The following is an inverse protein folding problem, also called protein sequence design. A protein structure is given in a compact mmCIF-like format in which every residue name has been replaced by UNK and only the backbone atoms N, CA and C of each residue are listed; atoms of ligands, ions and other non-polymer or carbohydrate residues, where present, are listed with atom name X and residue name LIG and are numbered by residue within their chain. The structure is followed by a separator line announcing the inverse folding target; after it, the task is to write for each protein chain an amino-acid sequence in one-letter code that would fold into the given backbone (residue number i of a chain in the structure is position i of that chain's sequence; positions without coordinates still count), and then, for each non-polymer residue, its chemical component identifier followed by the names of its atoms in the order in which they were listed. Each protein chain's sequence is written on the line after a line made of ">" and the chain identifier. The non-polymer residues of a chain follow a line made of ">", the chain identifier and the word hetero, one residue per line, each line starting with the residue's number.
data_IF_807962883762
#
_entry.id   IF_807962883762
#
_cell.length_a   1.000
_cell.length_b   1.000
_cell.length_c   1.000
_cell.angle_alpha   90.00
_cell.angle_beta   90.00
_cell.angle_gamma   90.00
#
_symmetry.space_group_name_H-M   'P 1'
#
loop_
_entity.id
_entity.type
_entity.pdbx_description
1 polymer ?
#
# COMPACT_ATOMS: atom_id res chain seq x y z
N UNK A 1 -6.95 34.78 54.49
CA UNK A 1 -8.51 34.61 54.19
C UNK A 1 -8.98 35.35 52.41
N UNK A 2 -10.20 34.19 51.75
CA UNK A 2 -10.87 34.12 50.62
C UNK A 2 -9.73 33.74 49.73
N UNK A 3 -10.12 32.47 49.30
CA UNK A 3 -10.52 31.49 48.37
C UNK A 3 -10.75 32.45 47.03
N UNK A 4 -10.60 31.88 45.74
CA UNK A 4 -11.28 31.71 44.82
C UNK A 4 -10.50 30.60 43.77
N UNK A 5 -12.25 29.81 43.84
CA UNK A 5 -12.10 28.70 43.20
C UNK A 5 -12.34 28.94 41.64
N UNK A 6 -11.97 28.89 40.59
CA UNK A 6 -12.74 28.86 39.36
C UNK A 6 -12.82 27.39 38.57
N UNK A 7 -14.32 27.43 38.62
CA UNK A 7 -14.46 26.20 38.23
C UNK A 7 -14.52 26.21 36.51
N UNK A 8 -14.29 24.81 36.19
CA UNK A 8 -14.26 24.47 34.46
C UNK A 8 -15.85 23.62 34.60
N UNK A 9 -16.65 24.57 34.15
CA UNK A 9 -18.26 23.83 33.79
C UNK A 9 -18.02 23.39 31.95
N UNK A 10 -18.53 22.07 31.94
CA UNK A 10 -19.25 22.36 30.58
C UNK A 10 -19.71 23.26 29.34
N UNK A 11 -19.45 23.18 28.15
CA UNK A 11 -19.85 23.86 27.09
C UNK A 11 -19.85 22.84 26.18
N UNK A 12 -20.59 21.76 25.60
CA UNK A 12 -21.13 20.95 24.08
C UNK A 12 -21.89 22.46 23.75
N UNK A 13 -21.65 22.73 22.49
CA UNK A 13 -22.57 22.80 21.62
C UNK A 13 -22.11 23.24 20.31
N UNK A 14 -22.84 22.36 19.21
CA UNK A 14 -22.86 23.35 17.49
C UNK A 14 -21.69 23.07 17.15
N UNK A 15 -21.91 22.09 15.92
CA UNK A 15 -22.86 21.58 15.03
C UNK A 15 -21.96 21.27 13.53
N UNK A 16 -22.05 20.19 12.88
CA UNK A 16 -22.15 19.89 12.00
C UNK A 16 -23.42 18.30 11.59
N UNK A 17 -24.55 19.17 10.44
CA UNK A 17 -25.47 18.23 9.96
C UNK A 17 -24.57 17.13 8.88
N UNK A 18 -25.19 16.15 8.73
CA UNK A 18 -25.57 15.41 7.18
C UNK A 18 -26.96 14.64 7.63
N UNK A 19 -27.14 14.88 6.53
CA UNK A 19 -28.78 14.58 6.43
C UNK A 19 -29.23 13.19 6.02
N UNK A 20 -29.65 12.47 6.84
CA UNK A 20 -30.46 11.38 6.51
C UNK A 20 -31.64 11.55 6.45
N UNK A 21 -32.64 11.52 4.97
CA UNK A 21 -33.36 11.42 5.00
C UNK A 21 -34.26 10.23 4.13
N UNK A 22 -34.81 9.13 4.85
CA UNK A 22 -36.27 8.42 4.86
C UNK A 22 -36.30 8.14 3.82
N UNK A 23 -37.22 6.80 3.62
CA UNK A 23 -38.00 6.71 3.73
C UNK A 23 -38.86 5.97 4.99
N UNK A 24 -40.19 6.14 4.93
CA UNK A 24 -40.54 6.15 6.76
C UNK A 24 -41.78 5.56 6.24
N UNK A 25 -42.26 4.59 7.25
CA UNK A 25 -43.83 4.41 8.12
C UNK A 25 -44.13 2.83 8.11
N UNK A 26 -44.76 2.51 8.92
CA UNK A 26 -45.18 2.59 10.57
C UNK A 26 -45.27 2.00 11.58
N UNK A 27 -44.85 1.51 12.60
CA UNK A 27 -46.23 1.15 13.93
C UNK A 27 -45.24 0.98 14.57
N UNK A 28 -44.97 1.46 16.13
CA UNK A 28 -44.57 1.45 17.27
C UNK A 28 -45.40 0.13 17.88
N UNK A 29 -44.49 -0.56 18.98
CA UNK A 29 -44.74 -1.30 19.96
C UNK A 29 -43.41 -2.11 20.75
N UNK A 30 -43.44 -1.33 21.97
CA UNK A 30 -42.69 -1.93 22.96
C UNK A 30 -42.69 -3.50 23.32
N UNK A 31 -41.49 -4.28 23.45
CA UNK A 31 -40.84 -5.45 24.40
C UNK A 31 -39.59 -5.88 24.26
N UNK A 32 -38.62 -6.67 25.26
CA UNK A 32 -37.41 -6.78 25.26
C UNK A 32 -36.77 -7.24 23.95
N UNK A 33 -34.95 -7.73 24.13
CA UNK A 33 -34.27 -7.99 23.07
C UNK A 33 -33.97 -9.64 22.78
N UNK A 34 -35.02 -10.20 22.78
CA UNK A 34 -34.48 -11.60 22.48
C UNK A 34 -35.74 -12.28 21.56
N UNK A 35 -35.57 -12.37 20.55
CA UNK A 35 -36.28 -13.19 19.31
C UNK A 35 -36.73 -11.81 18.34
N UNK A 36 -35.59 -12.02 17.53
CA UNK A 36 -35.58 -11.68 15.98
C UNK A 36 -34.83 -11.93 15.19
N UNK A 37 -34.72 -13.03 14.85
CA UNK A 37 -34.42 -14.00 13.72
C UNK A 37 -35.40 -14.58 13.10
N UNK A 38 -36.32 -13.52 11.96
CA UNK A 38 -37.37 -14.20 11.39
C UNK A 38 -36.41 -15.24 10.33
N UNK A 39 -37.19 -15.95 10.31
CA UNK A 39 -37.12 -17.32 9.57
C UNK A 39 -37.25 -16.91 7.78
N UNK A 40 -36.15 -17.00 7.29
CA UNK A 40 -36.31 -16.88 5.75
C UNK A 40 -37.20 -18.06 5.35
N UNK A 41 -37.54 -17.69 4.08
CA UNK A 41 -38.60 -18.64 3.29
C UNK A 41 -37.89 -20.26 3.81
N UNK A 42 -38.97 -20.84 4.48
CA UNK A 42 -39.11 -22.51 4.33
C UNK A 42 -38.87 -22.61 3.06
N UNK A 43 -37.67 -23.15 2.72
CA UNK A 43 -38.14 -24.03 0.98
C UNK A 43 -36.76 -23.62 0.51
N UNK A 44 -35.47 -23.23 1.07
CA UNK A 44 -34.25 -22.73 0.11
C UNK A 44 -32.97 -24.27 0.52
N UNK A 45 -33.01 -24.58 -0.70
CA UNK A 45 -31.98 -25.82 -0.15
C UNK A 45 -30.63 -24.97 -0.41
N UNK A 46 -29.81 -24.28 0.80
CA UNK A 46 -28.41 -23.96 0.89
C UNK A 46 -27.56 -25.10 0.58
N UNK A 47 -26.42 -24.47 0.25
CA UNK A 47 -25.47 -25.21 0.06
C UNK A 47 -25.04 -25.96 1.44
N UNK A 48 -24.70 -27.27 1.26
CA UNK A 48 -24.71 -28.33 2.67
C UNK A 48 -22.87 -28.81 2.48
N UNK A 49 -21.92 -27.76 2.88
CA UNK A 49 -20.88 -28.32 2.58
C UNK A 49 -20.41 -29.25 4.57
N UNK A 50 -19.57 -29.92 3.20
CA UNK A 50 -19.08 -31.25 4.35
C UNK A 50 -17.58 -30.99 4.76
N UNK A 51 -16.83 -30.07 4.55
CA UNK A 51 -15.64 -30.06 5.10
C UNK A 51 -15.22 -28.50 4.85
N UNK A 52 -14.26 -28.29 5.33
CA UNK A 52 -13.54 -26.45 5.37
C UNK A 52 -13.47 -26.37 4.19
N UNK A 53 -12.62 -27.37 2.81
CA UNK A 53 -12.21 -27.40 1.65
C UNK A 53 -13.68 -27.06 0.66
N UNK A 54 -14.39 -27.57 0.90
CA UNK A 54 -15.89 -27.01 0.12
C UNK A 54 -16.89 -25.40 0.64
N UNK A 55 -16.32 -25.44 1.73
CA UNK A 55 -16.68 -23.72 2.91
C UNK A 55 -15.73 -22.99 1.99
N UNK A 56 -14.46 -23.06 1.56
CA UNK A 56 -13.89 -22.50 1.12
C UNK A 56 -13.93 -22.16 -0.18
N UNK A 57 -13.98 -23.17 -1.23
CA UNK A 57 -14.32 -23.14 -2.79
C UNK A 57 -16.11 -21.97 -2.58
N UNK A 58 -16.39 -22.58 -1.59
CA UNK A 58 -18.50 -21.72 -2.06
C UNK A 58 -18.23 -20.25 -1.58
N UNK A 59 -17.23 -20.30 -0.57
CA UNK A 59 -16.66 -18.75 -0.65
C UNK A 59 -15.78 -17.58 -1.84
N UNK A 60 -15.38 -18.77 -1.78
CA UNK A 60 -14.16 -18.05 -3.53
C UNK A 60 -15.68 -18.23 -4.50
N UNK A 61 -16.10 -18.67 -4.86
CA UNK A 61 -17.57 -18.76 -5.93
C UNK A 61 -18.19 -17.43 -5.48
N UNK A 62 -18.42 -17.20 -3.99
CA UNK A 62 -19.24 -15.86 -3.67
C UNK A 62 -19.03 -14.44 -4.21
N UNK A 63 -17.23 -14.51 -3.63
CA UNK A 63 -16.40 -13.76 -3.41
C UNK A 63 -16.21 -12.84 -5.47
N UNK A 64 -15.84 -13.95 -6.31
CA UNK A 64 -15.68 -14.15 -7.29
C UNK A 64 -16.83 -13.35 -8.24
N UNK A 65 -18.16 -13.67 -7.55
CA UNK A 65 -19.17 -13.16 -8.11
C UNK A 65 -19.96 -11.82 -7.46
N UNK A 66 -18.86 -11.34 -6.63
CA UNK A 66 -19.71 -10.18 -6.12
C UNK A 66 -20.84 -10.02 -4.94
N UNK A 67 -21.33 -11.60 -5.03
CA UNK A 67 -22.23 -11.97 -3.67
C UNK A 67 -21.83 -11.37 -2.32
N UNK A 68 -23.42 -10.47 -1.59
CA UNK A 68 -22.31 -9.40 -0.34
C UNK A 68 -23.19 -10.68 0.60
N UNK A 69 -23.76 -11.14 0.51
CA UNK A 69 -24.33 -12.51 1.37
C UNK A 69 -24.15 -14.31 0.83
N UNK A 70 -23.64 -14.86 1.60
CA UNK A 70 -23.49 -16.80 1.27
C UNK A 70 -24.01 -17.11 2.70
N UNK A 71 -25.30 -18.03 2.18
CA UNK A 71 -26.11 -18.87 3.29
C UNK A 71 -25.69 -20.40 3.41
N UNK A 72 -25.45 -21.10 3.95
CA UNK A 72 -24.71 -22.08 4.04
C UNK A 72 -25.66 -22.74 5.39
N UNK A 73 -26.56 -24.15 5.13
CA UNK A 73 -26.83 -25.22 5.63
C UNK A 73 -24.98 -26.15 6.63
N UNK A 74 -24.63 -26.04 7.73
CA UNK A 74 -23.64 -26.60 8.53
C UNK A 74 -24.00 -27.67 9.01
N UNK A 75 -25.05 -28.36 8.68
CA UNK A 75 -25.60 -29.32 9.50
C UNK A 75 -24.89 -30.88 8.99
N UNK A 76 -24.56 -30.93 7.72
CA UNK A 76 -23.32 -31.88 7.75
C UNK A 76 -21.79 -31.93 8.22
N UNK A 77 -21.57 -30.73 8.36
CA UNK A 77 -19.87 -30.34 8.78
C UNK A 77 -20.12 -31.32 10.18
N UNK A 78 -19.07 -32.20 10.63
CA UNK A 78 -18.88 -32.44 11.90
C UNK A 78 -18.28 -31.54 13.09
N UNK A 79 -18.99 -30.71 13.42
CA UNK A 79 -18.61 -29.42 13.96
C UNK A 79 -19.17 -28.71 15.22
N UNK A 80 -18.51 -28.81 16.66
CA UNK A 80 -19.43 -28.31 17.57
C UNK A 80 -19.67 -26.93 17.16
N UNK A 81 -20.92 -26.28 17.96
CA UNK A 81 -21.64 -25.37 17.36
C UNK A 81 -20.27 -23.94 17.53
N UNK A 82 -19.34 -23.85 18.38
CA UNK A 82 -19.15 -22.67 18.56
C UNK A 82 -17.41 -22.89 17.81
N UNK A 83 -17.21 -24.01 16.92
CA UNK A 83 -16.39 -24.06 16.15
C UNK A 83 -16.18 -23.61 14.51
N UNK A 84 -18.12 -23.24 14.15
CA UNK A 84 -18.69 -23.17 13.17
C UNK A 84 -17.57 -21.88 12.68
N UNK A 85 -17.86 -20.58 13.59
CA UNK A 85 -17.43 -19.02 13.21
C UNK A 85 -15.92 -19.67 12.43
N UNK A 86 -14.85 -19.90 13.78
CA UNK A 86 -13.81 -20.33 13.21
C UNK A 86 -13.58 -20.71 12.37
N UNK A 87 -14.06 -21.71 11.95
CA UNK A 87 -13.92 -22.84 10.72
C UNK A 87 -14.00 -21.92 9.61
N UNK A 88 -15.08 -21.02 9.12
CA UNK A 88 -15.99 -20.43 8.19
C UNK A 88 -14.74 -19.08 8.15
N UNK A 89 -14.17 -18.51 9.10
CA UNK A 89 -12.59 -17.67 9.08
C UNK A 89 -11.66 -17.80 8.49
N UNK A 90 -11.31 -19.13 9.01
CA UNK A 90 -10.01 -20.21 8.58
C UNK A 90 -10.12 -20.48 7.28
N UNK A 91 -11.29 -20.26 6.74
CA UNK A 91 -11.59 -21.10 5.07
C UNK A 91 -11.52 -20.13 4.25
N UNK A 92 -12.08 -18.59 4.54
CA UNK A 92 -11.77 -17.71 3.84
C UNK A 92 -10.36 -17.18 4.53
N UNK A 93 -9.37 -17.09 5.53
CA UNK A 93 -8.23 -16.98 5.59
C UNK A 93 -7.64 -18.07 4.18
N UNK A 94 -7.92 -19.38 4.05
CA UNK A 94 -7.65 -20.23 2.99
C UNK A 94 -7.67 -19.48 1.55
N UNK A 95 -8.64 -19.03 1.75
CA UNK A 95 -9.05 -18.43 -0.18
C UNK A 95 -8.48 -17.39 -0.14
N UNK A 96 -8.14 -16.56 0.67
CA UNK A 96 -7.35 -15.28 0.12
C UNK A 96 -5.89 -15.68 0.24
N UNK A 97 -5.28 -16.81 0.50
CA UNK A 97 -4.09 -17.01 0.69
C UNK A 97 -3.62 -17.92 -0.44
N UNK A 98 -4.67 -18.80 -1.27
CA UNK A 98 -5.04 -19.29 -2.48
C UNK A 98 -4.61 -18.18 -4.13
N UNK A 99 -5.89 -17.47 -3.49
CA UNK A 99 -5.78 -16.65 -4.70
C UNK A 99 -5.93 -14.97 -3.60
N UNK A 100 -4.72 -14.29 -3.82
CA UNK A 100 -4.40 -13.26 -3.14
C UNK A 100 -5.51 -11.50 -3.84
N UNK A 101 -5.30 -12.09 -5.18
CA UNK A 101 -6.13 -10.96 -5.80
C UNK A 101 -7.57 -10.93 -5.33
N UNK A 102 -7.76 -11.98 -4.97
CA UNK A 102 -9.62 -11.71 -3.90
C UNK A 102 -10.08 -10.92 -2.51
N UNK A 103 -8.60 -10.34 -2.08
CA UNK A 103 -8.45 -9.32 -0.88
C UNK A 103 -9.27 -8.27 -1.19
N UNK A 104 -9.84 -7.94 -2.51
CA UNK A 104 -10.87 -6.82 -2.05
C UNK A 104 -12.54 -7.12 -1.77
N UNK A 105 -12.26 -8.84 -1.08
CA UNK A 105 -13.13 -8.97 -0.07
C UNK A 105 -12.42 -8.95 0.95
N UNK A 106 -12.94 -7.94 1.93
CA UNK A 106 -11.53 -7.54 2.51
C UNK A 106 -11.80 -8.65 4.35
N UNK A 107 -13.26 -8.65 4.16
CA UNK A 107 -13.52 -9.28 5.44
C UNK A 107 -14.94 -10.30 5.13
N UNK A 108 -15.24 -11.14 5.74
CA UNK A 108 -16.46 -11.87 6.05
C UNK A 108 -16.64 -11.93 7.69
N UNK A 109 -17.92 -11.62 7.73
CA UNK A 109 -18.96 -11.85 9.03
C UNK A 109 -19.40 -12.82 9.21
N UNK A 110 -19.54 -13.73 10.23
CA UNK A 110 -20.17 -14.98 10.27
C UNK A 110 -21.30 -14.63 11.26
N UNK A 111 -22.72 -15.08 11.16
CA UNK A 111 -23.95 -15.09 11.75
C UNK A 111 -23.88 -16.72 11.59
N UNK A 112 -24.09 -17.21 12.65
CA UNK A 112 -24.67 -18.67 13.33
C UNK A 112 -25.40 -18.50 13.96
N UNK A 113 -26.49 -19.12 13.19
CA UNK A 113 -28.09 -19.78 14.24
C UNK A 113 -27.71 -21.53 14.62
N UNK A 114 -27.34 -21.47 15.84
CA UNK A 114 -27.37 -22.75 16.14
C UNK A 114 -28.59 -23.92 16.45
N UNK A 115 -29.91 -23.55 16.07
CA UNK A 115 -30.61 -24.43 16.52
C UNK A 115 -30.96 -24.51 15.09
N UNK A 116 -31.09 -23.57 13.71
CA UNK A 116 -31.11 -24.24 12.83
C UNK A 116 -29.49 -24.84 11.89
N UNK A 117 -29.07 -25.19 13.00
CA UNK A 117 -27.66 -25.29 11.95
C UNK A 117 -27.43 -24.22 10.95
N UNK A 118 -27.70 -23.13 10.69
CA UNK A 118 -27.42 -22.17 9.13
C UNK A 118 -26.66 -21.00 10.12
N UNK A 119 -25.57 -21.18 8.73
CA UNK A 119 -24.50 -19.74 8.94
C UNK A 119 -25.09 -18.85 7.59
N UNK A 120 -25.25 -17.71 8.06
CA UNK A 120 -25.05 -16.53 6.84
C UNK A 120 -23.39 -15.61 7.01
N UNK A 121 -23.03 -15.93 6.31
CA UNK A 121 -21.66 -14.73 6.14
C UNK A 121 -22.25 -13.61 5.24
N UNK A 122 -21.68 -12.42 5.52
CA UNK A 122 -21.80 -11.05 4.93
C UNK A 122 -20.52 -11.05 4.64
N UNK A 123 -20.15 -10.94 3.22
CA UNK A 123 -18.54 -10.69 2.93
C UNK A 123 -18.56 -8.78 2.81
N UNK A 124 -18.06 -8.45 2.84
CA UNK A 124 -17.87 -6.96 2.61
C UNK A 124 -16.55 -6.85 2.08
N UNK A 125 -16.75 -5.87 0.82
CA UNK A 125 -15.35 -5.73 -0.22
C UNK A 125 -15.03 -4.05 -0.32
N UNK A 126 -14.33 -3.75 -0.55
CA UNK A 126 -13.84 -2.39 -0.65
C UNK A 126 -14.44 -1.84 -1.90
N UNK A 127 -15.09 -1.19 -1.45
CA UNK A 127 -16.72 0.19 -2.26
C UNK A 127 -16.12 0.04 -3.26
N UNK A 128 -14.36 0.11 -3.85
CA UNK A 128 -14.47 0.68 -5.68
C UNK A 128 -14.58 -0.57 -6.75
N UNK A 129 -14.77 -2.07 -5.42
CA UNK A 129 -15.27 -3.11 -6.76
C UNK A 129 -16.73 -3.67 -7.14
N UNK A 130 -17.38 -2.77 -6.07
CA UNK A 130 -18.97 -2.94 -6.61
C UNK A 130 -19.21 -1.59 -7.28
N UNK A 131 -18.29 -0.83 -7.38
CA UNK A 131 -18.03 0.73 -8.30
C UNK A 131 -18.62 1.92 -6.92
N UNK A 132 -17.95 2.74 -7.67
CA UNK A 132 -18.52 4.11 -6.64
C UNK A 132 -19.17 4.91 -7.73
N UNK A 133 -20.34 5.35 -7.65
CA UNK A 133 -20.96 6.83 -7.93
C UNK A 133 -19.93 8.29 -7.83
N UNK A 134 -19.70 8.33 -8.97
CA UNK A 134 -18.64 9.85 -8.94
C UNK A 134 -18.85 10.87 -8.52
N UNK A 135 -20.07 11.45 -8.27
CA UNK A 135 -21.17 12.17 -7.46
C UNK A 135 -21.30 11.96 -5.70
N UNK A 136 -21.30 11.06 -5.44
CA UNK A 136 -21.29 10.85 -3.80
C UNK A 136 -19.57 11.07 -3.29
N UNK A 137 -19.00 11.02 -4.04
CA UNK A 137 -17.40 11.37 -3.50
C UNK A 137 -17.16 12.43 -2.67
N UNK A 138 -17.02 12.47 -1.18
CA UNK A 138 -16.89 13.56 -0.67
C UNK A 138 -15.98 14.82 -1.41
N UNK A 139 -16.01 15.90 -0.93
CA UNK A 139 -14.89 17.19 -1.49
C UNK A 139 -13.65 17.19 -0.62
N UNK A 140 -13.14 17.20 -1.67
CA UNK A 140 -11.34 17.06 -1.06
C UNK A 140 -10.63 15.55 -1.16
N UNK A 141 -11.42 14.09 -1.78
CA UNK A 141 -11.27 12.86 -1.83
C UNK A 141 -10.07 12.99 -2.96
N UNK A 142 -9.06 12.27 -2.83
CA UNK A 142 -8.65 12.13 -3.91
C UNK A 142 -8.49 10.96 -4.96
N UNK A 143 -9.12 11.54 -6.36
CA UNK A 143 -9.49 10.10 -7.11
C UNK A 143 -8.38 9.49 -7.51
N UNK A 144 -8.57 8.30 -7.73
CA UNK A 144 -7.44 7.34 -8.22
C UNK A 144 -7.98 6.32 -8.91
N UNK A 145 -7.80 6.62 -10.39
CA UNK A 145 -8.15 5.91 -11.61
C UNK A 145 -6.79 5.32 -12.23
N UNK A 146 -5.40 5.44 -11.96
CA UNK A 146 -4.59 4.62 -12.56
C UNK A 146 -3.66 4.55 -10.81
N UNK A 147 -2.35 3.43 -11.21
CA UNK A 147 -1.64 3.62 -10.07
C UNK A 147 -1.15 4.06 -9.92
N UNK A 148 -0.11 5.14 -10.98
CA UNK A 148 0.41 6.25 -11.13
C UNK A 148 -0.26 7.39 -10.25
N UNK A 149 -1.36 7.73 -10.46
CA UNK A 149 -2.50 8.76 -9.20
C UNK A 149 -2.69 8.27 -7.65
N UNK A 150 -2.07 6.83 -7.64
CA UNK A 150 -1.93 6.66 -6.24
C UNK A 150 -0.12 7.28 -5.56
N UNK A 151 0.51 7.21 -6.61
CA UNK A 151 2.01 8.20 -5.78
C UNK A 151 1.50 9.43 -5.68
N UNK A 152 0.57 9.93 -6.96
CA UNK A 152 0.35 11.39 -7.14
C UNK A 152 -0.35 11.88 -6.13
N UNK A 153 -1.54 11.33 -5.40
CA UNK A 153 -1.99 11.26 -3.89
C UNK A 153 -1.08 11.23 -3.16
N UNK A 154 -0.33 10.53 -2.94
CA UNK A 154 0.58 10.07 -1.37
C UNK A 154 1.40 11.73 -1.75
N UNK A 155 2.44 11.57 -2.75
CA UNK A 155 3.13 12.94 -2.94
C UNK A 155 2.30 14.61 -2.81
N UNK A 156 1.21 14.38 -3.47
CA UNK A 156 0.59 16.16 -2.79
C UNK A 156 -0.08 15.99 -1.76
N UNK A 157 -0.64 14.73 -1.00
CA UNK A 157 -0.65 14.93 0.47
C UNK A 157 0.04 15.33 1.72
N UNK A 158 -0.28 15.93 3.16
CA UNK A 158 0.25 16.47 4.17
C UNK A 158 0.67 15.56 4.38
N UNK A 159 2.13 15.05 4.63
CA UNK A 159 2.89 13.84 5.32
C UNK A 159 2.82 13.55 6.29
N UNK A 160 2.52 12.28 6.72
CA UNK A 160 1.92 11.71 8.35
C UNK A 160 0.53 11.76 8.56
N UNK A 161 -0.35 12.72 7.57
CA UNK A 161 -1.61 12.12 7.91
C UNK A 161 -2.37 11.31 6.78
N UNK A 162 -3.57 10.30 6.85
CA UNK A 162 -4.53 9.49 6.67
C UNK A 162 -4.91 10.25 5.35
N UNK A 163 -4.59 9.97 3.92
CA UNK A 163 -5.23 10.89 2.84
C UNK A 163 -6.23 9.67 2.29
N UNK A 164 -7.78 10.67 2.66
CA UNK A 164 -8.87 10.26 1.80
C UNK A 164 -9.20 9.90 0.35
N UNK A 165 -9.25 8.92 -0.07
CA UNK A 165 -9.25 8.32 -1.41
C UNK A 165 -10.56 7.70 -1.83
N UNK A 166 -10.82 7.94 -3.28
CA UNK A 166 -11.84 7.21 -3.81
C UNK A 166 -11.21 6.71 -5.31
N UNK A 167 -11.18 5.11 -5.15
CA UNK A 167 -10.95 4.37 -6.30
C UNK A 167 -11.86 4.18 -7.74
N UNK A 168 -11.77 5.52 -8.46
CA UNK A 168 -12.89 5.35 -9.64
C UNK A 168 -13.00 3.79 -10.30
N UNK A 169 -11.07 3.62 -10.73
CA UNK A 169 -11.62 2.45 -11.29
C UNK A 169 -11.47 1.12 -10.61
N UNK A 170 -12.75 0.02 -11.37
CA UNK A 170 -12.82 -1.17 -10.29
C UNK A 170 -12.06 -2.22 -11.16
N UNK A 171 -10.97 -1.96 -11.99
CA UNK A 171 -9.97 -3.27 -12.28
C UNK A 171 -8.69 -3.19 -11.82
N UNK A 172 -8.42 -1.73 -11.12
CA UNK A 172 -7.04 -2.13 -10.40
C UNK A 172 -7.01 -2.94 -9.58
N UNK A 173 -5.94 -3.94 -9.60
CA UNK A 173 -5.59 -4.98 -8.70
C UNK A 173 -5.23 -4.17 -7.23
N UNK A 174 -5.74 -4.75 -6.17
CA UNK A 174 -5.51 -4.16 -4.25
C UNK A 174 -3.56 -4.81 -4.71
N UNK A 175 -3.48 -5.74 -4.96
CA UNK A 175 -2.16 -6.24 -4.41
C UNK A 175 -0.78 -5.24 -5.25
N UNK A 176 -1.55 -4.70 -6.46
CA UNK A 176 -0.78 -4.21 -7.51
C UNK A 176 -0.35 -2.60 -6.78
N UNK A 177 -1.56 -2.48 -6.21
CA UNK A 177 -1.93 -0.62 -5.66
C UNK A 177 -1.03 -0.79 -4.42
N UNK A 178 -1.16 -1.95 -4.01
CA UNK A 178 -0.58 -2.04 -2.03
C UNK A 178 1.18 -1.89 -2.28
N UNK A 179 1.85 -3.32 -3.52
CA UNK A 179 2.91 -2.87 -4.10
C UNK A 179 3.46 -1.53 -4.55
N UNK A 180 2.57 -0.26 -5.05
CA UNK A 180 2.95 0.96 -5.41
C UNK A 180 3.34 1.76 -4.56
N UNK A 181 2.41 1.77 -3.40
CA UNK A 181 2.24 2.64 -2.22
C UNK A 181 3.85 2.06 -1.56
N UNK A 182 3.62 0.80 -1.32
CA UNK A 182 4.95 0.64 -0.65
C UNK A 182 6.38 0.56 -1.30
N UNK A 183 6.46 0.83 -2.53
CA UNK A 183 7.76 0.86 -3.06
C UNK A 183 8.03 2.43 -3.51
N UNK A 184 7.36 2.94 -3.85
CA UNK A 184 7.35 3.87 -4.86
C UNK A 184 6.96 5.64 -3.95
N UNK A 185 6.43 5.03 -2.64
CA UNK A 185 6.05 6.40 -1.43
C UNK A 185 6.51 6.42 -0.20
N UNK A 186 6.32 7.12 0.79
CA UNK A 186 7.17 7.06 2.13
C UNK A 186 8.73 7.52 1.90
N UNK A 187 9.64 7.52 1.42
CA UNK A 187 11.01 8.50 1.08
C UNK A 187 12.15 7.16 2.41
N UNK A 188 11.49 5.66 2.44
CA UNK A 188 11.79 4.67 2.84
C UNK A 188 11.65 5.34 4.47
N UNK A 189 11.06 5.99 4.87
CA UNK A 189 10.56 6.42 6.52
C UNK A 189 8.94 6.23 6.78
N UNK A 190 8.30 6.61 6.20
CA UNK A 190 6.52 6.11 6.37
C UNK A 190 6.27 4.89 5.35
N UNK A 191 5.60 4.30 6.20
CA UNK A 191 4.49 3.32 5.25
C UNK A 191 3.45 3.64 5.50
N UNK A 192 2.61 3.46 4.01
CA UNK A 192 1.43 3.77 3.44
C UNK A 192 0.99 2.65 3.53
N UNK A 193 -0.30 2.27 3.90
CA UNK A 193 -1.25 1.16 3.50
C UNK A 193 -2.80 1.66 3.25
N UNK A 194 -3.24 0.93 2.65
CA UNK A 194 -5.16 1.27 2.52
C UNK A 194 -5.53 0.86 3.86
N UNK A 195 -6.57 1.13 4.36
CA UNK A 195 -7.28 1.02 5.47
C UNK A 195 -8.34 -0.49 4.93
N UNK A 196 -8.76 -0.81 5.45
CA UNK A 196 -9.67 -2.39 5.08
C UNK A 196 -10.62 -2.76 3.86
N UNK A 197 -11.14 -0.91 3.85
CA UNK A 197 -11.94 -0.92 2.55
C UNK A 197 -11.62 -0.33 1.54
N UNK A 198 -10.22 0.03 1.90
CA UNK A 198 -9.34 1.08 0.44
C UNK A 198 -10.17 2.21 0.37
N UNK A 199 -10.65 3.04 1.52
CA UNK A 199 -11.44 4.46 1.34
C UNK A 199 -10.51 5.29 1.71
N UNK A 200 -9.18 5.25 2.44
CA UNK A 200 -7.90 6.06 2.68
C UNK A 200 -6.82 5.07 2.84
N UNK A 201 -5.67 6.22 2.25
CA UNK A 201 -4.08 5.62 2.92
C UNK A 201 -3.69 6.29 4.35
N UNK A 202 -3.65 5.04 4.80
CA UNK A 202 -3.25 4.76 6.44
C UNK A 202 -1.48 5.46 6.44
N UNK A 203 -0.85 5.83 7.24
CA UNK A 203 0.45 6.20 7.58
C UNK A 203 1.13 5.86 8.72
N UNK A 204 1.83 5.08 9.00
CA UNK A 204 2.60 4.94 10.06
C UNK A 204 4.58 5.12 9.63
N UNK A 205 4.79 5.30 10.74
CA UNK A 205 6.61 5.19 10.70
C UNK A 205 6.74 4.11 10.68
N UNK A 206 8.12 3.56 9.44
CA UNK A 206 9.21 2.59 9.03
C UNK A 206 9.42 1.66 10.32
N UNK A 207 9.74 0.69 9.89
CA UNK A 207 9.91 -0.27 11.24
C UNK A 207 11.01 -0.11 12.35
N UNK A 208 11.07 0.03 13.14
CA UNK A 208 12.15 0.24 14.11
C UNK A 208 12.91 -0.96 14.47
N UNK A 209 14.38 -0.71 15.02
CA UNK A 209 15.46 -1.67 15.09
C UNK A 209 17.03 -1.84 14.72
N UNK A 210 16.85 -0.94 13.67
CA UNK A 210 18.51 -0.53 13.25
C UNK A 210 18.95 0.58 13.94
N UNK A 211 20.43 0.73 14.06
CA UNK A 211 21.03 2.13 14.68
C UNK A 211 20.52 3.24 13.75
N UNK A 212 19.89 4.09 14.31
CA UNK A 212 19.89 5.40 13.88
C UNK A 212 18.33 5.51 13.00
N UNK A 213 17.08 4.55 13.68
CA UNK A 213 15.95 5.06 12.26
C UNK A 213 15.32 5.57 13.37
N UNK A 214 14.22 5.68 12.90
CA UNK A 214 13.32 6.99 13.30
C UNK A 214 12.59 6.27 14.42
N UNK A 215 11.98 7.14 15.31
CA UNK A 215 11.45 7.11 16.52
C UNK A 215 10.06 6.94 16.77
N UNK A 216 9.83 7.92 15.63
CA UNK A 216 8.32 8.58 15.20
C UNK A 216 7.63 8.97 14.21
N UNK A 217 6.28 9.26 13.60
CA UNK A 217 5.98 9.77 12.65
C UNK A 217 6.98 11.21 12.53
N UNK A 218 6.98 11.86 13.86
CA UNK A 218 7.66 13.50 14.13
C UNK A 218 9.39 13.22 13.18
N UNK A 219 9.63 11.92 13.86
CA UNK A 219 10.79 12.48 13.53
C UNK A 219 11.01 11.70 11.92
N UNK A 220 10.14 10.76 11.68
CA UNK A 220 10.55 10.53 9.95
C UNK A 220 10.06 11.77 8.79
N UNK A 221 8.93 12.53 9.60
CA UNK A 221 8.56 13.69 8.91
C UNK A 221 9.94 14.71 8.84
N UNK A 222 10.64 14.50 9.96
CA UNK A 222 11.95 15.75 10.13
C UNK A 222 13.06 15.47 8.77
N UNK A 223 13.11 13.92 8.97
CA UNK A 223 14.32 13.35 7.90
C UNK A 223 14.08 13.85 6.60
N UNK A 224 12.69 13.49 6.10
CA UNK A 224 11.85 13.68 5.00
C UNK A 224 12.19 15.18 4.72
N UNK A 225 11.94 16.23 5.64
CA UNK A 225 12.12 17.46 5.17
C UNK A 225 13.57 17.58 5.10
N UNK A 226 14.60 17.24 5.35
CA UNK A 226 16.21 16.81 4.67
C UNK A 226 16.43 16.60 3.96
N UNK A 227 15.79 15.06 3.83
CA UNK A 227 15.61 14.59 2.20
C UNK A 227 15.79 15.40 0.99
N UNK A 228 14.33 16.29 1.02
CA UNK A 228 13.56 17.37 0.17
C UNK A 228 14.69 18.26 -0.13
N UNK A 229 15.23 19.04 0.77
CA UNK A 229 16.23 19.82 1.03
C UNK A 229 17.30 19.56 0.24
N UNK A 230 17.77 18.56 0.64
CA UNK A 230 19.18 18.04 -0.33
C UNK A 230 18.47 18.02 -1.50
N UNK A 231 18.06 16.76 -2.03
CA UNK A 231 17.36 17.61 -3.42
C UNK A 231 17.85 18.02 -3.97
N UNK A 232 17.37 20.03 -3.53
CA UNK A 232 17.09 21.30 -4.37
C UNK A 232 18.31 21.54 -4.02
N UNK A 233 19.30 21.40 -3.08
CA UNK A 233 20.65 21.71 -3.01
C UNK A 233 21.51 20.84 -3.98
N UNK A 234 21.24 19.46 -3.88
CA UNK A 234 22.01 18.65 -5.23
C UNK A 234 21.82 19.33 -6.37
N UNK A 235 20.39 19.09 -6.88
CA UNK A 235 19.88 19.57 -8.18
C UNK A 235 20.84 20.93 -8.69
N UNK A 236 20.65 21.91 -7.61
CA UNK A 236 21.40 23.13 -8.19
C UNK A 236 23.02 22.99 -8.40
N UNK A 237 23.59 21.94 -7.67
CA UNK A 237 24.70 22.28 -7.80
C UNK A 237 25.54 20.95 -9.05
N UNK A 238 24.41 20.11 -9.62
CA UNK A 238 24.61 18.96 -10.38
C UNK A 238 24.11 19.62 -12.14
N UNK A 239 23.07 20.03 -12.12
CA UNK A 239 21.95 20.73 -13.14
C UNK A 239 22.26 22.20 -13.49
N UNK A 240 22.57 22.27 -14.82
CA UNK A 240 22.60 23.47 -15.45
C UNK A 240 21.63 23.87 -16.20
N UNK A 241 20.95 25.28 -16.51
CA UNK A 241 20.44 25.26 -17.61
C UNK A 241 20.77 25.12 -18.84
N UNK A 242 19.84 24.20 -19.80
CA UNK A 242 19.84 23.68 -21.25
C UNK A 242 20.88 22.66 -21.13
N UNK A 243 20.85 21.60 -20.14
CA UNK A 243 20.66 20.40 -19.78
C UNK A 243 19.53 19.48 -20.54
N UNK A 244 20.34 18.76 -21.14
CA UNK A 244 18.67 17.29 -21.73
C UNK A 244 18.49 16.67 -20.89
N UNK A 245 17.62 15.62 -20.93
CA UNK A 245 17.65 14.78 -20.00
C UNK A 245 18.33 13.41 -19.76
N UNK A 246 19.14 13.40 -21.20
CA UNK A 246 20.12 12.76 -20.70
C UNK A 246 21.28 13.21 -19.89
N UNK A 247 21.59 14.51 -20.29
CA UNK A 247 22.72 14.81 -19.20
C UNK A 247 22.45 15.34 -18.18
N UNK A 248 21.00 15.29 -17.39
CA UNK A 248 20.88 15.54 -16.09
C UNK A 248 20.44 13.79 -15.53
N UNK A 249 20.32 13.12 -16.10
CA UNK A 249 20.54 11.63 -15.64
C UNK A 249 21.88 11.16 -15.40
N UNK A 250 22.74 11.22 -16.51
CA UNK A 250 23.79 11.14 -16.57
C UNK A 250 24.86 12.13 -15.39
N UNK A 251 24.53 13.17 -14.83
CA UNK A 251 24.78 14.00 -13.46
C UNK A 251 24.28 13.06 -12.60
N UNK A 252 22.95 12.66 -12.30
CA UNK A 252 22.17 12.22 -11.26
C UNK A 252 23.11 10.80 -11.21
N UNK A 253 23.15 9.87 -11.91
CA UNK A 253 23.88 8.37 -12.21
C UNK A 253 25.36 9.09 -11.23
N UNK A 254 26.00 9.72 -12.08
CA UNK A 254 27.43 9.95 -10.97
C UNK A 254 27.30 10.28 -10.01
N UNK A 255 26.53 11.35 -9.23
CA UNK A 255 26.41 11.79 -8.20
C UNK A 255 25.79 10.15 -6.97
N UNK A 256 24.98 9.68 -7.32
CA UNK A 256 24.61 8.59 -6.40
C UNK A 256 25.69 7.41 -6.64
N UNK A 257 25.84 6.87 -7.48
CA UNK A 257 27.14 5.94 -8.04
C UNK A 257 28.68 5.84 -7.36
N UNK A 258 28.89 7.59 -6.86
CA UNK A 258 30.11 7.85 -6.69
C UNK A 258 29.70 7.99 -4.45
N UNK A 259 29.07 7.13 -4.36
CA UNK A 259 28.72 6.76 -3.04
C UNK A 259 29.35 5.38 -2.27
N UNK A 260 30.03 6.38 -1.09
CA UNK A 260 30.50 4.55 -0.12
C UNK A 260 29.02 3.08 0.00
N UNK A 261 29.56 1.77 -0.42
CA UNK A 261 28.81 0.84 -0.09
C UNK A 261 28.82 0.59 1.08
N UNK A 262 27.88 0.46 1.65
CA UNK A 262 27.81 0.02 3.04
C UNK A 262 28.14 -1.70 3.40
N UNK A 263 29.28 -2.03 4.11
CA UNK A 263 29.44 -3.40 3.86
C UNK A 263 28.80 -3.98 5.32
N UNK A 264 28.79 -3.00 5.89
CA UNK A 264 27.55 -3.47 7.26
C UNK A 264 26.05 -3.95 7.08
N UNK A 265 25.41 -4.30 5.70
CA UNK A 265 24.24 -4.64 5.39
C UNK A 265 23.72 -5.93 5.91
N UNK A 266 24.67 -6.45 6.52
CA UNK A 266 24.04 -8.33 6.93
C UNK A 266 24.45 -7.74 8.50
N UNK A 267 24.42 -6.73 8.85
CA UNK A 267 25.20 -6.82 10.65
C UNK A 267 24.17 -5.82 11.13
N UNK A 268 23.85 -5.96 12.63
CA UNK A 268 23.54 -5.01 13.31
C UNK A 268 23.51 -3.47 13.74
N UNK A 269 24.59 -3.59 13.36
CA UNK A 269 25.45 -2.28 12.99
C UNK A 269 25.34 -1.36 12.01
N UNK A 270 24.13 -2.34 10.95
CA UNK A 270 23.85 -1.14 9.93
C UNK A 270 23.24 0.65 10.17
N UNK A 271 23.43 1.54 9.69
CA UNK A 271 22.81 2.60 10.15
C UNK A 271 21.51 2.72 8.97
N UNK A 272 19.96 2.79 9.76
CA UNK A 272 19.06 2.94 8.78
C UNK A 272 19.31 3.73 7.76
N UNK A 273 19.72 5.17 7.74
CA UNK A 273 19.92 5.77 6.76
C UNK A 273 21.00 5.42 5.56
N UNK A 274 21.42 4.64 5.85
CA UNK A 274 22.31 3.72 4.12
C UNK A 274 20.87 3.13 3.57
N UNK A 275 19.37 3.02 3.76
CA UNK A 275 18.65 1.88 3.34
C UNK A 275 17.60 3.34 2.59
N UNK A 276 18.20 4.60 2.72
CA UNK A 276 17.39 5.79 2.58
C UNK A 276 18.19 7.27 1.49
N UNK A 277 17.68 7.77 0.98
CA UNK A 277 18.46 8.94 0.18
C UNK A 277 19.07 9.59 1.09
N UNK A 278 19.22 9.38 2.75
CA UNK A 278 20.31 10.52 3.43
C UNK A 278 21.54 9.65 3.41
N UNK A 279 21.91 8.29 3.10
CA UNK A 279 22.57 7.79 3.06
C UNK A 279 23.59 8.18 1.86
N UNK A 280 22.78 8.46 0.65
CA UNK A 280 23.66 8.60 -0.56
C UNK A 280 23.90 10.46 -0.58
N UNK A 281 22.81 11.09 0.12
CA UNK A 281 22.93 12.92 0.16
C UNK A 281 23.99 13.83 0.99
N UNK A 282 23.92 12.57 2.32
CA UNK A 282 24.18 12.98 3.51
C UNK A 282 25.82 12.67 4.10
N UNK A 283 25.18 11.06 4.37
CA UNK A 283 26.13 10.03 4.55
C UNK A 283 27.46 9.73 4.08
N UNK A 284 27.21 9.82 2.44
CA UNK A 284 28.15 9.54 1.44
C UNK A 284 28.13 7.73 1.48
N UNK A 285 27.35 7.34 2.27
CA UNK A 285 27.43 5.65 2.54
C UNK A 285 25.99 4.92 2.55
N UNK A 286 25.78 4.02 1.87
CA UNK A 286 24.55 3.27 1.63
C UNK A 286 24.71 2.04 1.15
N UNK A 287 23.59 1.22 1.08
CA UNK A 287 22.98 0.12 0.36
C UNK A 287 22.23 0.03 -0.72
N UNK A 288 21.34 -0.87 -1.08
CA UNK A 288 20.65 -0.97 -2.29
C UNK A 288 19.45 0.40 -2.39
N UNK A 289 19.33 -0.41 -0.83
CA UNK A 289 17.53 0.88 -1.16
C UNK A 289 18.38 2.33 -0.76
N UNK A 290 19.22 2.60 -0.16
CA UNK A 290 19.58 4.34 -0.22
C UNK A 290 19.93 4.54 -1.76
N UNK A 291 20.67 3.80 -2.71
CA UNK A 291 21.15 4.17 -3.80
C UNK A 291 19.69 4.69 -4.82
N UNK A 292 18.72 3.50 -4.75
CA UNK A 292 17.56 3.14 -5.10
C UNK A 292 17.05 4.91 -5.57
N UNK A 293 16.61 5.14 -3.71
CA UNK A 293 16.10 6.06 -3.32
C UNK A 293 16.59 7.51 -3.54
N UNK A 294 18.08 7.41 -3.38
CA UNK A 294 18.60 8.18 -3.90
C UNK A 294 18.49 9.05 -5.44
N UNK A 295 18.59 7.54 -6.68
CA UNK A 295 18.47 8.32 -7.90
C UNK A 295 17.12 8.35 -8.08
N UNK A 296 16.01 7.83 -7.37
CA UNK A 296 14.22 7.90 -7.74
C UNK A 296 14.02 9.73 -7.04
N UNK A 297 14.48 10.21 -6.78
CA UNK A 297 14.40 11.14 -5.93
C UNK A 297 15.04 12.80 -6.70
N UNK A 298 16.69 12.15 -7.38
CA UNK A 298 16.82 13.03 -7.62
C UNK A 298 16.14 13.09 -9.14
N UNK A 299 15.81 11.66 -9.81
CA UNK A 299 15.65 12.22 -11.29
C UNK A 299 13.98 12.49 -11.22
N UNK A 300 13.55 12.07 -10.34
CA UNK A 300 11.96 12.70 -10.87
C UNK A 300 11.49 13.89 -10.31
N UNK A 301 12.64 14.65 -8.90
CA UNK A 301 12.75 16.05 -9.21
C UNK A 301 13.18 16.47 -10.32
N UNK A 302 13.91 16.20 -11.07
CA UNK A 302 14.68 17.39 -11.79
C UNK A 302 13.34 16.43 -13.57
N UNK A 303 12.49 15.82 -13.60
CA UNK A 303 11.54 16.04 -14.36
C UNK A 303 11.36 14.76 -15.08
N UNK A 304 12.64 13.54 -14.80
CA UNK A 304 12.73 12.29 -15.56
C UNK A 304 12.38 11.08 -14.76
N UNK A 305 11.40 10.43 -15.25
CA UNK A 305 10.12 9.58 -14.48
C UNK A 305 11.48 8.78 -13.75
N UNK A 306 11.08 8.05 -12.95
CA UNK A 306 11.71 6.64 -12.09
C UNK A 306 11.02 6.40 -11.05
N UNK A 307 11.40 5.01 -11.34
CA UNK A 307 10.60 4.36 -10.35
C UNK A 307 11.77 3.06 -9.74
N UNK A 308 11.22 3.02 -8.25
CA UNK A 308 11.86 1.55 -7.47
C UNK A 308 11.62 0.38 -8.04
N UNK A 309 12.60 -0.48 -7.85
CA UNK A 309 12.12 -1.63 -8.45
C UNK A 309 13.02 -2.82 -6.84
N UNK A 310 12.06 -3.63 -6.36
CA UNK A 310 12.92 -4.18 -5.66
C UNK A 310 12.44 -6.37 -5.81
N UNK A 311 13.48 -6.44 -5.48
CA UNK A 311 13.42 -8.23 -5.69
C UNK A 311 14.41 -9.00 -5.26
N UNK A 312 15.58 -9.56 -6.06
CA UNK A 312 16.90 -10.45 -5.96
C UNK A 312 17.51 -10.01 -6.46
N UNK A 313 19.33 -10.00 -6.19
CA UNK A 313 20.26 -10.76 -7.18
C UNK A 313 20.93 -11.36 -6.48
N UNK A 314 21.06 -12.81 -7.51
CA UNK A 314 21.19 -14.06 -6.68
C UNK A 314 20.08 -14.21 -5.97
N UNK A 315 20.86 -14.74 -4.40
CA UNK A 315 19.95 -14.97 -3.31
C UNK A 315 20.01 -14.00 -2.24
N UNK A 316 19.99 -12.81 -2.58
CA UNK A 316 19.97 -11.79 -1.43
C UNK A 316 19.09 -10.49 -1.88
N UNK A 317 18.37 -10.05 -1.17
CA UNK A 317 17.17 -9.39 -1.59
C UNK A 317 18.04 -7.89 -2.37
N UNK A 318 17.71 -7.46 -3.10
CA UNK A 318 17.91 -6.17 -3.91
C UNK A 318 16.87 -5.10 -4.23
N UNK A 319 17.22 -3.52 -4.29
CA UNK A 319 16.37 -3.07 -4.97
C UNK A 319 17.37 -2.01 -5.61
N UNK A 320 17.17 -1.86 -7.02
CA UNK A 320 17.52 -0.47 -7.85
C UNK A 320 16.47 -0.01 -8.57
N UNK A 321 16.59 0.81 -9.33
CA UNK A 321 15.55 2.00 -10.41
C UNK A 321 15.34 1.29 -12.05
N UNK A 322 14.27 1.93 -12.38
CA UNK A 322 14.03 1.86 -13.93
C UNK A 322 12.99 3.18 -14.16
N UNK A 323 13.83 3.74 -15.18
CA UNK A 323 13.75 4.83 -15.73
C UNK A 323 13.49 5.41 -17.17
N UNK A 324 12.22 5.96 -17.58
CA UNK A 324 12.40 6.61 -18.61
C UNK A 324 13.48 6.98 -19.29
N UNK A 325 14.06 6.61 -20.17
CA UNK A 325 15.76 6.96 -20.96
C UNK A 325 15.30 6.81 -22.66
N UNK A 326 15.20 8.27 -23.29
CA UNK A 326 15.14 8.27 -24.75
C UNK A 326 13.75 7.98 -25.05
N UNK A 327 12.84 8.11 -24.51
CA UNK A 327 11.37 7.63 -24.48
C UNK A 327 10.82 5.88 -24.53
N UNK A 328 11.97 5.51 -23.81
CA UNK A 328 11.83 3.77 -23.47
C UNK A 328 12.13 3.67 -22.02
N UNK A 329 11.51 2.69 -21.40
CA UNK A 329 12.05 2.70 -19.92
C UNK A 329 13.25 1.31 -20.32
N UNK A 330 14.21 1.35 -19.14
CA UNK A 330 15.13 0.94 -18.71
C UNK A 330 15.50 0.54 -17.54
N UNK A 331 16.22 -0.27 -16.95
CA UNK A 331 16.84 -0.47 -15.86
C UNK A 331 18.28 0.01 -15.49
N UNK A 332 18.38 0.41 -14.21
CA UNK A 332 19.62 1.16 -13.50
C UNK A 332 19.93 0.58 -12.54
N UNK A 333 21.19 -0.31 -12.12
CA UNK A 333 21.84 -0.41 -10.75
C UNK A 333 23.17 0.48 -10.28
N UNK A 334 22.63 1.85 -9.56
CA UNK A 334 23.83 2.34 -9.19
C UNK A 334 24.88 1.84 -8.19
N UNK A 335 24.24 0.85 -7.27
CA UNK A 335 24.79 0.05 -6.41
C UNK A 335 25.60 -0.84 -6.87
N UNK A 336 25.51 -1.57 -8.37
CA UNK A 336 26.40 -2.36 -8.72
C UNK A 336 27.22 -2.08 -9.68
N UNK A 337 27.21 -0.21 -10.44
CA UNK A 337 27.91 0.62 -10.82
C UNK A 337 28.75 1.30 -10.13
N UNK A 338 28.73 1.31 -8.41
CA UNK A 338 29.57 2.16 -7.59
C UNK A 338 30.69 2.23 -7.79
N UNK A 339 31.38 3.04 -7.85
CA UNK A 339 32.90 3.98 -8.27
C UNK A 339 33.25 4.83 -7.35
N UNK A 340 34.12 4.54 -6.73
CA UNK A 340 34.91 5.91 -6.04
C UNK A 340 36.07 6.49 -7.08
N UNK A 341 36.17 5.47 -8.04
CA UNK A 341 37.82 6.15 -8.82
C UNK A 341 37.12 5.90 -9.89
N UNK A 342 37.54 7.42 -10.79
CA UNK A 342 37.41 7.78 -12.73
C UNK A 342 38.76 6.43 -13.03
N UNK A 343 38.27 6.26 -14.58
CA UNK A 343 36.99 6.20 -15.07
C UNK A 343 36.10 5.88 -14.43
N UNK A 344 34.80 6.23 -14.74
CA UNK A 344 33.45 5.29 -14.17
C UNK A 344 33.40 4.78 -15.56
N UNK A 345 33.10 3.35 -16.21
CA UNK A 345 32.71 2.66 -16.81
C UNK A 345 31.27 1.62 -16.26
N UNK A 346 29.56 2.58 -16.56
CA UNK A 346 28.57 1.79 -16.29
C UNK A 346 28.59 0.52 -16.83
N UNK A 347 28.12 -0.39 -16.24
CA UNK A 347 27.51 -1.56 -16.72
C UNK A 347 26.43 -1.70 -16.61
N UNK A 348 25.61 -0.89 -15.46
CA UNK A 348 24.18 -1.68 -15.26
C UNK A 348 23.80 -0.03 -15.38
N UNK A 349 24.24 0.92 -16.16
CA UNK A 349 23.48 2.30 -16.43
C UNK A 349 22.54 2.07 -17.75
N UNK A 350 21.18 2.16 -17.70
CA UNK A 350 19.98 2.29 -18.78
C UNK A 350 20.09 0.73 -19.72
N UNK A 351 20.55 -0.44 -19.14
CA UNK A 351 20.37 -1.58 -19.68
C UNK A 351 18.85 -2.19 -19.74
N UNK A 352 18.44 -3.27 -20.69
CA UNK A 352 17.11 -3.99 -20.72
C UNK A 352 16.70 -4.97 -20.08
N UNK A 353 15.60 -5.18 -19.65
CA UNK A 353 14.95 -6.23 -18.37
C UNK A 353 16.08 -7.18 -18.75
N UNK A 354 16.24 -8.03 -20.11
CA UNK A 354 16.93 -9.26 -20.55
C UNK A 354 18.13 -9.03 -19.92
N UNK A 355 18.95 -8.11 -19.55
CA UNK A 355 20.05 -8.04 -19.29
C UNK A 355 20.30 -8.05 -17.74
N UNK A 356 19.30 -7.42 -17.04
CA UNK A 356 19.05 -8.10 -15.68
C UNK A 356 18.83 -9.23 -15.50
N UNK A 357 17.97 -9.72 -15.88
CA UNK A 357 17.14 -11.12 -16.04
C UNK A 357 18.89 -12.22 -15.67
N UNK A 358 19.48 -11.82 -17.11
CA UNK A 358 20.52 -12.43 -17.18
C UNK A 358 21.70 -12.30 -16.48
N UNK A 359 22.03 -11.59 -15.99
CA UNK A 359 22.48 -10.94 -14.39
C UNK A 359 22.02 -11.13 -13.08
N UNK A 360 21.35 -12.33 -12.80
CA UNK A 360 21.09 -12.89 -11.82
C UNK A 360 19.95 -11.62 -10.91
N UNK A 361 19.55 -10.47 -11.71
CA UNK A 361 18.03 -9.89 -11.20
C UNK A 361 16.89 -10.42 -11.09
N UNK A 362 16.14 -10.98 -10.32
CA UNK A 362 14.90 -11.18 -10.47
C UNK A 362 13.92 -10.60 -9.49
N UNK A 363 12.64 -10.49 -10.06
CA UNK A 363 11.79 -9.54 -8.92
C UNK A 363 10.47 -9.53 -9.90
N UNK A 364 9.43 -9.57 -9.28
CA UNK A 364 7.80 -9.36 -9.75
C UNK A 364 8.04 -7.95 -10.25
N UNK A 365 7.48 -8.21 -11.90
CA UNK A 365 7.26 -7.21 -12.42
C UNK A 365 5.94 -6.66 -12.95
N UNK A 366 4.84 -7.14 -12.28
CA UNK A 366 3.82 -6.88 -12.06
C UNK A 366 2.92 -5.15 -12.03
N UNK A 367 3.69 -4.73 -10.95
CA UNK A 367 3.94 -3.33 -10.50
C UNK A 367 4.40 -2.70 -11.56
N UNK A 368 6.00 -3.06 -11.94
CA UNK A 368 6.16 -2.01 -13.05
C UNK A 368 5.25 -2.17 -14.56
N UNK A 369 5.60 -3.47 -14.60
CA UNK A 369 4.32 -3.45 -16.23
C UNK A 369 2.82 -2.52 -15.90
N UNK A 370 2.64 -2.44 -14.82
CA UNK A 370 1.10 -1.86 -14.68
C UNK A 370 1.70 -0.27 -14.58
N UNK A 371 2.64 0.32 -14.08
CA UNK A 371 2.65 1.83 -13.75
C UNK A 371 3.33 2.02 -15.53
N UNK A 372 3.58 1.19 -16.02
CA UNK A 372 4.19 1.71 -17.74
C UNK A 372 3.19 1.73 -18.78
N UNK A 373 2.56 0.79 -18.47
CA UNK A 373 1.34 0.40 -19.68
C UNK A 373 -0.16 1.58 -19.69
N UNK A 374 0.34 2.50 -18.48
CA UNK A 374 -0.56 3.55 -18.22
C UNK A 374 -0.29 4.91 -19.06
N UNK A 375 0.69 4.61 -20.31
CA UNK A 375 1.59 5.78 -20.76
C UNK A 375 1.05 5.17 -21.91
N UNK A 376 0.76 4.32 -22.12
CA UNK A 376 0.36 3.83 -23.81
C UNK A 376 -0.93 3.99 -24.40
#
# INVERSE_FOLDING_TARGET
>A
MKRSIIKLTNSLSALVIVVALAISACSKSSSDPSDDLTPGPSGNNYPKPKSSQEVSGLLSTAIKSLKTTLILDMSAMNLADNQVEITVGNAYSNVISQDNSLKYAYKVVQIYNQSAKILQCEIKYMPYKLGIDPNTVPTGTKKINSYNDIITATLNAPLGQEIPIAITNKNLDVNTMQQVLSAQCGYAYLIYNFNPDATSITCSSSPMGLPGAPTSISDCLSRIAVVKDSVNRILTRIITPGMTNNQKLTAIYNYVSATQYDWDFNTPNLNYDSQTALGVFKNRKAVCGGYSWGLNLLANAAGIQCYNVSGKAGNVGHAWSMLNYNGGYSYFDATWDNSFTPPRTYRYFAQPEAFFLQNQHAWDNTMINALVAEKQ
#
